data_IF_842111422853
#
_entry.id   IF_842111422853
#
_cell.length_a   1.000
_cell.length_b   1.000
_cell.length_c   1.000
_cell.angle_alpha   90.00
_cell.angle_beta   90.00
_cell.angle_gamma   90.00
#
_symmetry.space_group_name_H-M   'P 1'
#
loop_
_entity.id
_entity.type
_entity.pdbx_description
1 polymer ?
#
# COMPACT_ATOMS: atom_id res chain seq x y z
N UNK A 1 3.18 -5.83 18.58
CA UNK A 1 3.92 -4.73 17.42
C UNK A 1 2.60 -3.94 17.03
N UNK A 2 3.19 -2.56 16.28
CA UNK A 2 1.98 -1.84 16.13
C UNK A 2 2.01 -1.14 17.61
N UNK A 3 2.20 0.28 17.97
CA UNK A 3 2.06 0.60 19.29
C UNK A 3 0.46 0.75 18.99
N UNK A 4 -0.08 1.01 20.50
CA UNK A 4 -1.64 1.33 20.25
C UNK A 4 -1.89 2.29 19.91
N UNK A 5 -2.99 2.25 19.25
CA UNK A 5 -4.41 2.74 18.23
C UNK A 5 -5.45 3.39 18.92
N UNK A 6 -5.91 4.71 18.15
CA UNK A 6 -7.08 4.87 19.01
C UNK A 6 -8.01 4.45 18.16
N UNK A 7 -9.73 4.23 18.90
CA UNK A 7 -10.67 3.92 18.10
C UNK A 7 -11.17 4.15 16.96
N UNK A 8 -10.84 5.51 16.63
CA UNK A 8 -11.35 6.44 15.30
C UNK A 8 -10.66 5.36 14.25
N UNK A 9 -9.58 5.13 14.45
CA UNK A 9 -8.58 4.15 13.59
C UNK A 9 -9.48 3.07 13.01
N UNK A 10 -10.06 2.08 13.68
CA UNK A 10 -10.92 0.95 13.20
C UNK A 10 -11.92 1.72 12.47
N UNK A 11 -12.64 2.70 12.99
CA UNK A 11 -14.07 2.96 12.14
C UNK A 11 -13.87 3.40 11.29
N UNK A 12 -12.06 4.29 10.81
CA UNK A 12 -12.13 4.87 9.65
C UNK A 12 -11.92 3.51 8.49
N UNK A 13 -11.15 2.55 9.01
CA UNK A 13 -11.03 1.33 8.13
C UNK A 13 -12.32 0.52 7.80
N UNK A 14 -13.05 0.39 8.95
CA UNK A 14 -13.66 0.01 8.72
C UNK A 14 -15.02 0.85 7.37
N UNK A 15 -15.23 2.05 7.63
CA UNK A 15 -15.55 3.18 6.85
C UNK A 15 -15.12 2.79 5.22
N UNK A 16 -13.96 2.62 5.32
CA UNK A 16 -12.89 2.35 3.94
C UNK A 16 -13.86 1.10 3.39
N UNK A 17 -13.05 0.05 4.12
CA UNK A 17 -14.05 -1.52 3.86
C UNK A 17 -15.38 -1.07 3.22
N UNK A 18 -16.55 -0.60 3.79
CA UNK A 18 -17.68 -0.10 3.69
C UNK A 18 -18.30 0.68 1.77
N UNK A 19 -17.34 1.31 1.99
CA UNK A 19 -17.13 1.91 1.00
C UNK A 19 -16.22 1.43 -0.71
N UNK A 20 -15.90 -0.09 -0.01
CA UNK A 20 -14.81 -0.45 -1.02
C UNK A 20 -13.41 -0.04 -1.33
N UNK A 21 -13.09 1.19 -1.33
CA UNK A 21 -12.10 2.41 -1.29
C UNK A 21 -11.90 3.21 -0.29
N UNK A 22 -10.37 3.78 -0.41
CA UNK A 22 -9.82 4.64 0.76
C UNK A 22 -10.75 5.88 0.30
N UNK A 23 -11.03 6.49 1.52
CA UNK A 23 -12.27 7.29 1.84
C UNK A 23 -12.23 8.62 2.96
N UNK A 24 -11.97 9.96 3.19
CA UNK A 24 -12.08 10.70 4.43
C UNK A 24 -12.48 10.08 5.05
N UNK A 25 -12.25 10.18 6.18
CA UNK A 25 -12.95 9.65 7.36
C UNK A 25 -14.13 10.39 7.97
N UNK A 26 -13.84 12.02 8.13
CA UNK A 26 -15.09 12.77 8.69
C UNK A 26 -14.63 14.49 7.72
N UNK A 27 -15.86 14.68 6.74
CA UNK A 27 -15.45 15.52 5.76
C UNK A 27 -15.49 17.03 6.45
N UNK A 28 -16.58 17.14 7.56
CA UNK A 28 -17.05 18.34 8.22
C UNK A 28 -15.54 18.15 9.06
N UNK A 29 -14.54 18.05 9.84
CA UNK A 29 -13.71 17.93 10.34
C UNK A 29 -12.17 18.60 9.64
N UNK A 30 -12.50 17.84 8.36
CA UNK A 30 -11.24 17.76 7.18
C UNK A 30 -12.02 18.19 5.84
N UNK A 31 -12.37 19.44 5.65
CA UNK A 31 -13.04 20.14 4.34
C UNK A 31 -12.37 20.18 3.40
N UNK A 32 -10.91 20.23 3.90
CA UNK A 32 -9.93 20.46 3.00
C UNK A 32 -9.15 19.23 2.16
N UNK A 33 -9.41 18.03 2.54
CA UNK A 33 -9.10 16.46 2.47
C UNK A 33 -10.04 15.81 0.58
N UNK A 34 -9.66 15.56 -0.01
CA UNK A 34 -10.62 14.67 -0.94
C UNK A 34 -11.27 13.83 -0.65
N UNK A 35 -12.71 13.84 -0.97
CA UNK A 35 -13.42 12.87 -0.36
C UNK A 35 -13.42 10.83 -0.65
N UNK A 36 -12.92 10.99 -2.16
CA UNK A 36 -12.02 9.56 -2.30
C UNK A 36 -10.72 9.96 -2.81
N UNK A 37 -9.43 9.26 -1.90
CA UNK A 37 -8.18 9.36 -1.87
C UNK A 37 -7.20 8.73 -2.83
N UNK A 38 -8.15 8.12 -3.73
CA UNK A 38 -7.91 7.77 -5.42
C UNK A 38 -8.00 8.79 -6.47
N UNK A 39 -8.78 9.65 -6.14
CA UNK A 39 -8.91 11.06 -7.11
C UNK A 39 -7.91 11.34 -7.97
N UNK A 40 -6.84 12.20 -7.04
CA UNK A 40 -5.71 12.72 -7.46
C UNK A 40 -4.36 11.57 -8.32
N UNK A 41 -4.34 9.90 -8.40
CA UNK A 41 -3.45 9.37 -8.17
C UNK A 41 -2.99 9.99 -10.02
N UNK A 42 -3.58 10.36 -10.46
CA UNK A 42 -2.46 10.62 -11.63
C UNK A 42 -1.58 11.31 -11.62
N UNK A 43 -1.97 12.48 -10.38
CA UNK A 43 -0.94 13.19 -10.03
C UNK A 43 0.33 12.95 -9.40
N UNK A 44 0.40 11.97 -8.63
CA UNK A 44 1.68 11.51 -8.03
C UNK A 44 2.64 11.07 -8.72
N UNK A 45 3.55 11.94 -9.09
CA UNK A 45 4.55 11.25 -9.75
C UNK A 45 5.86 9.95 -9.54
N UNK A 46 6.15 10.37 -7.76
CA UNK A 46 6.75 9.57 -7.17
C UNK A 46 6.53 8.15 -7.60
N UNK A 47 7.60 7.29 -8.23
CA UNK A 47 7.29 6.09 -8.36
C UNK A 47 6.98 5.12 -7.22
N UNK A 48 6.76 3.78 -7.13
CA UNK A 48 5.94 2.93 -5.47
C UNK A 48 6.30 1.90 -6.15
N UNK A 49 7.05 1.26 -5.53
CA UNK A 49 7.46 -0.20 -5.16
C UNK A 49 6.50 -0.53 -4.09
N UNK A 50 4.83 -1.56 -4.75
CA UNK A 50 4.50 -2.28 -3.64
C UNK A 50 5.01 -3.75 -3.71
N UNK A 51 4.92 -4.13 -2.41
CA UNK A 51 5.30 -5.45 -1.79
C UNK A 51 4.16 -6.10 -1.59
N UNK A 52 4.17 -7.55 -1.58
CA UNK A 52 2.89 -8.08 -0.66
C UNK A 52 3.50 -10.00 -0.78
N UNK A 53 3.02 -10.28 0.22
CA UNK A 53 3.26 -11.84 0.24
C UNK A 53 1.96 -12.63 0.01
N UNK A 54 2.43 -13.95 -1.15
CA UNK A 54 1.39 -14.73 -1.34
C UNK A 54 0.53 -15.24 0.12
N UNK A 55 0.86 -15.69 1.23
CA UNK A 55 0.57 -15.35 2.16
C UNK A 55 -0.15 -14.34 3.30
N UNK A 56 0.04 -13.23 3.10
CA UNK A 56 -0.68 -12.01 3.46
C UNK A 56 -2.18 -12.15 3.61
N UNK A 57 -2.74 -12.62 4.77
CA UNK A 57 -3.98 -12.37 5.22
C UNK A 57 -4.29 -11.55 5.90
N UNK A 58 -4.11 -10.07 5.85
CA UNK A 58 -3.99 -8.84 7.03
C UNK A 58 -4.83 -7.94 5.60
N UNK A 59 -3.60 -7.62 4.34
CA UNK A 59 -4.13 -7.06 3.40
C UNK A 59 -4.32 -8.08 2.09
N UNK A 60 -4.68 -8.90 1.76
CA UNK A 60 -4.73 -9.88 1.06
C UNK A 60 -4.41 -9.71 -0.22
N UNK A 61 -4.99 -9.02 -1.53
CA UNK A 61 -4.74 -8.86 -2.58
C UNK A 61 -4.51 -7.33 -2.81
N UNK A 62 -4.89 -6.37 -1.65
CA UNK A 62 -4.99 -4.46 -2.13
C UNK A 62 -3.96 -4.39 -2.38
N UNK A 63 -2.76 -5.06 -2.45
CA UNK A 63 -1.28 -4.08 -3.25
C UNK A 63 -1.60 -4.65 -4.76
N UNK A 64 -1.97 -5.79 -5.23
CA UNK A 64 -2.33 -6.15 -6.50
C UNK A 64 -3.05 -5.36 -7.43
N UNK A 65 -4.68 -5.00 -6.51
CA UNK A 65 -5.39 -4.70 -6.63
C UNK A 65 -5.33 -2.86 -6.73
N UNK A 66 -4.40 -2.20 -5.98
CA UNK A 66 -3.62 -0.93 -5.88
C UNK A 66 -2.97 -0.40 -6.98
N UNK A 67 -1.63 -1.65 -7.54
CA UNK A 67 -0.67 -1.68 -8.94
C UNK A 67 -1.74 -1.87 -10.14
N UNK A 68 -2.50 -2.80 -10.15
CA UNK A 68 -3.48 -2.79 -10.96
C UNK A 68 -4.32 -1.25 -11.43
N UNK A 69 -5.01 -0.57 -10.31
CA UNK A 69 -5.76 0.53 -10.70
C UNK A 69 -4.70 1.50 -10.78
N UNK A 70 -3.38 1.52 -10.17
CA UNK A 70 -2.24 2.78 -10.52
C UNK A 70 -1.62 2.39 -11.99
N UNK A 71 -1.49 1.32 -12.36
CA UNK A 71 -0.93 0.90 -13.79
C UNK A 71 -2.06 1.50 -14.72
N UNK A 72 -3.25 1.58 -14.61
CA UNK A 72 -4.55 1.84 -15.89
C UNK A 72 -4.51 3.35 -15.92
N UNK A 73 -3.98 4.10 -14.25
CA UNK A 73 -3.89 5.59 -14.22
C UNK A 73 -2.67 5.67 -14.98
N UNK A 74 -1.23 5.22 -14.56
CA UNK A 74 0.17 6.37 -14.74
C UNK A 74 0.97 4.59 -15.45
N UNK A 75 0.81 4.07 -16.50
CA UNK A 75 1.50 2.62 -17.23
C UNK A 75 2.87 3.29 -16.96
N UNK A 76 3.57 1.99 -16.49
CA UNK A 76 4.97 2.12 -16.56
C UNK A 76 5.56 2.66 -15.23
N UNK A 77 4.74 3.31 -13.57
CA UNK A 77 5.05 4.67 -13.19
C UNK A 77 5.45 3.56 -12.02
N UNK A 78 4.81 2.43 -11.54
CA UNK A 78 4.65 1.70 -10.80
C UNK A 78 5.48 -0.06 -10.54
N UNK A 79 5.77 -0.23 -9.43
CA UNK A 79 6.06 -1.89 -9.98
C UNK A 79 5.61 -2.54 -8.11
N UNK A 80 5.55 -4.01 -9.03
CA UNK A 80 4.69 -4.52 -7.81
C UNK A 80 5.84 -6.29 -7.67
N UNK A 81 6.20 -5.97 -6.33
CA UNK A 81 6.54 -7.42 -5.91
C UNK A 81 5.90 -8.61 -4.68
N UNK A 82 5.92 -9.47 -5.35
CA UNK A 82 4.96 -11.04 -4.57
C UNK A 82 5.81 -11.53 -4.20
N UNK A 83 6.20 -11.96 -2.99
CA UNK A 83 6.84 -13.08 -1.92
C UNK A 83 6.10 -14.07 -1.91
N UNK A 84 6.94 -15.06 -2.87
CA UNK A 84 5.98 -17.08 -2.13
C UNK A 84 6.28 -17.09 -0.89
N UNK A 85 5.12 -17.66 -0.29
CA UNK A 85 5.24 -17.66 1.26
C UNK A 85 4.72 -16.69 2.24
N UNK A 86 5.19 -15.10 1.97
CA UNK A 86 5.26 -14.54 2.95
C UNK A 86 3.81 -14.10 3.35
N UNK A 87 3.89 -13.88 4.66
CA UNK A 87 3.61 -13.38 5.28
C UNK A 87 2.76 -11.74 5.22
N UNK A 88 1.75 -10.89 5.99
CA UNK A 88 1.72 -9.58 6.21
C UNK A 88 3.30 -9.58 6.72
N UNK A 89 3.63 -9.59 7.53
CA UNK A 89 4.66 -9.18 8.48
C UNK A 89 5.75 -9.31 7.75
N UNK A 90 5.95 -10.27 7.04
CA UNK A 90 7.41 -11.37 6.55
C UNK A 90 7.80 -10.41 5.40
N UNK A 91 7.17 -9.92 5.05
CA UNK A 91 8.39 -8.69 3.89
C UNK A 91 8.81 -7.60 4.78
N UNK A 92 9.10 -7.88 6.54
CA UNK A 92 9.49 -6.72 6.83
C UNK A 92 10.97 -7.63 7.84
N UNK A 93 10.05 -8.74 8.51
CA UNK A 93 9.95 -9.39 9.93
C UNK A 93 10.83 -10.73 9.66
N UNK A 94 10.57 -11.43 8.15
CA UNK A 94 10.64 -12.83 8.11
C UNK A 94 11.87 -13.06 8.35
N UNK A 95 12.23 -14.26 8.37
CA UNK A 95 13.35 -14.85 8.78
C UNK A 95 14.75 -14.95 7.97
N UNK A 96 13.88 -14.92 6.37
CA UNK A 96 15.03 -14.62 5.06
C UNK A 96 14.94 -13.38 4.54
N UNK A 97 14.20 -12.35 5.25
CA UNK A 97 14.09 -10.74 4.54
C UNK A 97 14.59 -10.30 3.72
N UNK A 98 15.92 -10.25 4.19
CA UNK A 98 17.74 -9.53 4.15
C UNK A 98 17.93 -10.41 2.74
N UNK A 99 17.71 -11.51 2.57
CA UNK A 99 18.25 -12.67 1.57
C UNK A 99 16.76 -12.38 0.21
N UNK A 100 15.51 -12.27 0.55
CA UNK A 100 14.66 -11.92 -0.68
C UNK A 100 13.84 -10.51 -0.69
N UNK A 101 13.51 -10.03 0.48
CA UNK A 101 13.29 -9.24 0.26
C UNK A 101 13.55 -7.57 -0.10
N UNK A 102 14.84 -7.40 0.95
CA UNK A 102 16.00 -6.11 0.65
C UNK A 102 16.41 -6.09 -0.08
N UNK A 103 17.05 -7.16 -0.81
CA UNK A 103 17.78 -6.57 -2.05
C UNK A 103 16.86 -6.07 -3.33
N UNK A 104 15.49 -6.53 -3.11
CA UNK A 104 14.96 -5.55 -4.15
C UNK A 104 14.18 -4.21 -3.85
N UNK A 105 14.06 -3.95 -2.39
CA UNK A 105 13.81 -3.05 -2.57
C UNK A 105 15.28 -1.84 -2.47
N UNK A 106 16.28 -1.98 -1.99
CA UNK A 106 17.44 -1.52 -2.21
C UNK A 106 17.89 -1.22 -3.79
N UNK A 107 17.77 -1.98 -4.93
CA UNK A 107 17.74 -2.10 -6.20
C UNK A 107 16.68 -1.09 -6.67
N UNK A 108 15.19 -1.31 -6.49
CA UNK A 108 14.26 -0.13 -6.14
C UNK A 108 14.88 1.23 -6.33
N UNK A 109 14.97 1.56 -4.99
CA UNK A 109 15.64 2.81 -4.38
C UNK A 109 16.65 3.31 -5.32
N UNK A 110 18.02 2.39 -5.61
CA UNK A 110 19.30 3.06 -6.51
C UNK A 110 18.45 3.46 -7.96
N UNK A 111 17.45 2.85 -8.33
CA UNK A 111 17.06 2.71 -9.63
C UNK A 111 16.44 4.43 -9.90
N UNK A 112 15.63 4.84 -8.46
CA UNK A 112 14.89 5.73 -8.57
C UNK A 112 15.64 7.01 -8.06
N UNK A 113 16.65 6.70 -7.39
CA UNK A 113 17.98 7.67 -7.08
C UNK A 113 18.48 9.00 -8.17
N UNK A 114 18.13 9.02 -9.49
CA UNK A 114 18.53 9.75 -10.30
C UNK A 114 18.04 11.18 -10.27
#
# INVERSE_FOLDING_TARGET
LYGPTGFSYYRHVAKMVRAGQAVTYDRRRHPDLPEDYFAAAAEIRTPVLLTTGTANRVFTDSNQVCYERLEAVAPGRHELEIFDGYGHQDVFMGRYVARDVFPRMVDFLKRQAG
#
